data_IF_991180978594
#
_entry.id   IF_991180978594
#
_cell.length_a   1.000
_cell.length_b   1.000
_cell.length_c   1.000
_cell.angle_alpha   90.00
_cell.angle_beta   90.00
_cell.angle_gamma   90.00
#
_symmetry.space_group_name_H-M   'P 1'
#
loop_
_entity.id
_entity.type
_entity.pdbx_description
1 polymer ?
#
# COMPACT_ATOMS: atom_id res chain seq x y z
N UNK A 1 12.50 19.36 -4.57
CA UNK A 1 12.38 19.70 -5.95
C UNK A 1 11.52 17.88 -5.94
N UNK A 2 12.70 16.91 -6.47
CA UNK A 2 12.55 15.77 -6.80
C UNK A 2 11.39 14.70 -5.25
N UNK A 3 11.87 15.29 -4.38
CA UNK A 3 11.40 14.71 -3.04
C UNK A 3 9.75 14.61 -3.46
N UNK A 4 9.43 16.43 -3.71
CA UNK A 4 8.29 16.66 -3.32
C UNK A 4 7.26 15.92 -4.30
N UNK A 5 7.77 15.96 -5.61
CA UNK A 5 7.27 15.21 -6.91
C UNK A 5 7.27 13.80 -7.04
N UNK A 6 7.97 13.13 -6.00
CA UNK A 6 7.59 11.66 -5.98
C UNK A 6 6.61 11.97 -4.62
N UNK A 7 6.09 12.50 -3.60
CA UNK A 7 5.55 12.53 -2.44
C UNK A 7 3.83 12.73 -3.31
N UNK A 8 3.99 13.98 -4.35
CA UNK A 8 2.71 14.25 -4.87
C UNK A 8 1.69 12.74 -5.96
N UNK A 9 3.31 12.08 -6.69
CA UNK A 9 2.59 10.85 -7.12
C UNK A 9 2.13 9.33 -6.15
N UNK A 10 2.41 9.79 -5.43
CA UNK A 10 2.70 8.37 -4.36
C UNK A 10 0.80 8.60 -3.57
N UNK A 11 1.38 10.35 -3.49
CA UNK A 11 -0.39 10.95 -2.57
C UNK A 11 -1.41 10.17 -4.05
N UNK A 12 -1.18 10.74 -4.89
CA UNK A 12 -2.30 10.67 -6.54
C UNK A 12 -2.35 9.32 -6.15
N UNK A 13 -1.86 7.95 -6.30
CA UNK A 13 -1.71 6.81 -6.80
C UNK A 13 -2.76 6.38 -5.48
N UNK A 14 -2.59 6.83 -4.05
CA UNK A 14 -2.81 6.19 -3.01
C UNK A 14 -4.86 7.03 -3.49
N UNK A 15 -5.12 8.15 -3.25
CA UNK A 15 -6.03 8.48 -3.49
C UNK A 15 -7.24 7.76 -4.60
N UNK A 16 -6.57 7.62 -5.76
CA UNK A 16 -6.96 7.31 -6.91
C UNK A 16 -7.80 5.45 -6.87
N UNK A 17 -6.62 4.87 -5.16
CA UNK A 17 -7.05 3.43 -5.38
C UNK A 17 -8.12 3.53 -4.13
N UNK A 18 -8.58 4.70 -3.47
CA UNK A 18 -9.41 4.99 -1.99
C UNK A 18 -8.39 4.33 -0.63
N UNK A 19 -7.45 4.78 -0.77
CA UNK A 19 -6.74 4.45 0.17
C UNK A 19 -6.26 6.05 0.86
N UNK A 20 -5.81 6.13 2.69
CA UNK A 20 -5.19 7.33 2.78
C UNK A 20 -3.62 7.24 2.44
N UNK A 21 -3.23 8.40 2.10
CA UNK A 21 -1.53 8.10 2.15
C UNK A 21 -0.99 8.65 3.63
N UNK A 22 -2.02 9.39 4.70
CA UNK A 22 -1.00 9.44 6.16
C UNK A 22 -1.48 8.94 7.13
N UNK A 23 -2.43 8.21 6.55
CA UNK A 23 -2.94 6.99 7.76
C UNK A 23 -3.66 6.19 6.81
N UNK A 24 -2.92 5.09 6.46
CA UNK A 24 -3.19 4.16 5.58
C UNK A 24 -3.34 2.92 6.72
N UNK A 25 -4.73 2.37 7.02
CA UNK A 25 -4.82 1.14 7.42
C UNK A 25 -4.84 -0.09 6.56
N UNK A 26 -4.28 -1.44 7.52
CA UNK A 26 -3.93 -2.67 6.79
C UNK A 26 -4.61 -2.90 5.86
N UNK A 27 -5.98 -2.86 6.32
CA UNK A 27 -6.78 -3.12 5.11
C UNK A 27 -6.61 -2.74 3.91
N UNK A 28 -6.60 -1.40 4.23
CA UNK A 28 -6.41 -0.13 3.06
C UNK A 28 -5.50 -0.95 1.98
N UNK A 29 -4.25 -0.87 2.98
CA UNK A 29 -2.68 -1.23 1.80
C UNK A 29 -3.23 -2.42 1.25
N UNK A 30 -3.89 -2.99 1.72
CA UNK A 30 -4.09 -4.77 1.35
C UNK A 30 -4.95 -4.51 0.11
N UNK A 31 -5.94 -3.51 0.01
CA UNK A 31 -7.04 -3.39 -0.94
C UNK A 31 -6.09 -2.45 -2.30
N UNK A 32 -5.27 -1.33 -2.04
CA UNK A 32 -4.73 -0.97 -3.25
C UNK A 32 -3.24 -1.84 -3.69
N UNK A 33 -2.95 -2.52 -3.01
CA UNK A 33 -1.95 -3.55 -3.21
C UNK A 33 -2.80 -4.92 -4.35
N UNK A 34 -3.93 -5.15 -3.76
CA UNK A 34 -4.65 -6.30 -4.89
C UNK A 34 -4.65 -5.53 -6.45
N UNK A 35 -5.29 -4.03 -6.58
CA UNK A 35 -6.03 -3.40 -7.21
C UNK A 35 -4.82 -3.28 -8.28
N UNK A 36 -3.42 -2.87 -7.75
CA UNK A 36 -2.51 -2.59 -8.50
C UNK A 36 -1.99 -3.91 -9.02
N UNK A 37 -1.91 -5.13 -8.61
CA UNK A 37 -1.94 -6.06 -8.97
C UNK A 37 -2.25 -6.52 -10.47
N UNK A 38 -3.44 -6.73 -10.01
CA UNK A 38 -4.81 -6.67 -11.25
C UNK A 38 -4.34 -5.94 -12.14
N UNK A 39 -4.00 -4.53 -12.15
CA UNK A 39 -4.08 -3.63 -13.37
C UNK A 39 -2.32 -3.94 -13.88
N UNK A 40 -1.16 -4.61 -13.15
CA UNK A 40 -0.18 -4.46 -13.56
C UNK A 40 -0.51 -6.25 -14.84
N UNK A 41 -0.90 -7.23 -14.20
CA UNK A 41 -0.86 -8.36 -14.96
C UNK A 41 -1.80 -8.56 -16.01
N UNK A 42 -2.42 -7.55 -16.38
CA UNK A 42 -3.86 -6.92 -17.37
C UNK A 42 -2.63 -6.19 -18.60
N UNK A 43 -1.56 -5.71 -17.95
CA UNK A 43 -1.07 -4.94 -19.26
C UNK A 43 0.27 -5.18 -20.00
N UNK A 44 0.93 -6.20 -18.84
CA UNK A 44 2.40 -6.70 -18.44
C UNK A 44 1.64 -8.48 -19.51
N UNK A 45 0.48 -8.81 -19.69
CA UNK A 45 0.45 -10.21 -20.34
C UNK A 45 0.79 -11.38 -19.77
N UNK A 46 0.53 -12.12 -19.91
CA UNK A 46 1.58 -13.57 -19.23
C UNK A 46 2.47 -13.93 -18.82
N UNK A 47 3.46 -13.32 -19.13
CA UNK A 47 5.18 -13.19 -19.11
C UNK A 47 5.33 -12.31 -17.76
N UNK A 48 4.36 -10.98 -17.54
CA UNK A 48 5.09 -10.21 -16.86
C UNK A 48 4.28 -10.44 -15.81
N UNK A 49 2.74 -11.46 -15.74
CA UNK A 49 2.14 -11.77 -14.53
C UNK A 49 2.58 -12.39 -13.78
N UNK A 50 3.71 -13.61 -14.17
CA UNK A 50 4.65 -14.71 -13.41
C UNK A 50 5.77 -13.75 -12.48
N UNK A 51 6.01 -12.95 -13.42
CA UNK A 51 7.11 -11.77 -12.58
C UNK A 51 5.85 -11.03 -11.46
N UNK A 52 5.11 -10.20 -11.89
CA UNK A 52 4.41 -9.49 -10.49
C UNK A 52 4.39 -10.32 -9.51
N UNK A 53 3.96 -11.53 -9.86
CA UNK A 53 3.17 -12.71 -8.98
C UNK A 53 4.39 -12.93 -8.18
N UNK A 54 5.52 -13.18 -8.39
CA UNK A 54 6.68 -13.45 -7.20
C UNK A 54 6.40 -12.39 -6.14
N UNK A 55 7.13 -10.97 -7.05
CA UNK A 55 7.07 -9.60 -6.10
C UNK A 55 6.04 -9.54 -5.48
N UNK A 56 4.79 -9.71 -5.33
CA UNK A 56 3.70 -9.59 -5.02
C UNK A 56 3.80 -10.27 -3.48
N UNK A 57 4.27 -11.59 -3.70
CA UNK A 57 4.49 -12.62 -2.44
C UNK A 57 5.26 -11.82 -1.62
N UNK A 58 6.51 -11.16 -2.00
CA UNK A 58 7.19 -10.38 -0.79
C UNK A 58 6.95 -9.05 -0.15
N UNK A 59 6.17 -8.37 -1.53
CA UNK A 59 5.73 -7.33 -0.45
C UNK A 59 4.27 -7.59 0.55
N UNK A 60 3.58 -9.05 0.18
CA UNK A 60 2.31 -9.42 1.16
C UNK A 60 3.20 -9.65 2.82
N UNK A 61 4.40 -10.02 2.30
CA UNK A 61 5.10 -10.31 3.75
C UNK A 61 5.17 -9.21 4.84
N UNK A 62 5.52 -7.99 4.17
CA UNK A 62 5.46 -6.67 4.95
C UNK A 62 4.30 -6.31 4.98
N UNK A 63 3.26 -6.41 4.22
CA UNK A 63 2.05 -6.25 5.01
C UNK A 63 1.34 -6.49 6.12
N UNK A 64 1.88 -8.12 5.87
CA UNK A 64 1.23 -8.98 7.06
C UNK A 64 1.32 -8.59 8.35
N UNK A 65 2.81 -8.07 8.42
CA UNK A 65 3.88 -7.63 9.92
C UNK A 65 2.72 -5.98 10.16
N UNK A 66 2.01 -5.36 9.47
CA UNK A 66 1.70 -4.41 9.45
C UNK A 66 0.87 -4.63 10.89
N UNK A 67 0.49 -3.98 12.05
CA UNK A 67 -0.66 -3.91 12.94
C UNK A 67 -2.33 -3.51 12.20
N UNK A 68 -3.52 -4.42 12.39
CA UNK A 68 -4.62 -3.95 12.34
C UNK A 68 -4.92 -2.58 12.32
N UNK A 69 -4.86 -1.88 13.42
CA UNK A 69 -4.77 -0.50 13.54
C UNK A 69 -3.72 -0.63 14.96
N UNK A 70 -2.49 1.10 15.10
CA UNK A 70 -2.56 0.96 16.65
C UNK A 70 -4.03 1.14 17.37
N UNK A 71 -3.89 0.77 18.08
CA UNK A 71 -4.76 1.22 19.43
C UNK A 71 -4.65 2.65 19.84
N UNK A 72 -4.91 3.72 20.18
CA UNK A 72 -4.97 5.24 20.22
C UNK A 72 -4.58 5.19 21.26
N UNK A 73 -3.07 4.88 21.87
CA UNK A 73 -3.39 5.74 23.12
C UNK A 73 -3.03 6.80 23.70
N UNK A 74 -3.53 7.45 24.24
CA UNK A 74 -3.60 9.07 24.40
C UNK A 74 -2.66 8.91 25.58
N UNK A 75 -1.69 9.88 25.17
CA UNK A 75 -0.17 9.87 26.37
C UNK A 75 -1.06 11.28 27.38
N UNK A 76 -1.91 10.48 28.21
CA UNK A 76 -2.15 11.72 29.19
C UNK A 76 -2.44 10.60 30.63
N UNK A 77 -1.65 9.47 31.00
CA UNK A 77 -1.69 8.86 31.98
C UNK A 77 -0.18 8.39 32.28
N UNK A 78 0.32 9.94 32.96
CA UNK A 78 1.04 9.82 33.48
C UNK A 78 1.57 11.23 34.19
N UNK A 79 0.42 11.64 35.23
CA UNK A 79 0.56 12.74 35.90
C UNK A 79 1.06 11.56 37.36
#
# INVERSE_FOLDING_TARGET
>A
MLKTQVKQFVEGVFQSCGVSYTEPTKTGILTAINQCKSNAEKMMGPKGADIISHHYAEMMKLVDRLPEKEAYVPVTRIT
#
